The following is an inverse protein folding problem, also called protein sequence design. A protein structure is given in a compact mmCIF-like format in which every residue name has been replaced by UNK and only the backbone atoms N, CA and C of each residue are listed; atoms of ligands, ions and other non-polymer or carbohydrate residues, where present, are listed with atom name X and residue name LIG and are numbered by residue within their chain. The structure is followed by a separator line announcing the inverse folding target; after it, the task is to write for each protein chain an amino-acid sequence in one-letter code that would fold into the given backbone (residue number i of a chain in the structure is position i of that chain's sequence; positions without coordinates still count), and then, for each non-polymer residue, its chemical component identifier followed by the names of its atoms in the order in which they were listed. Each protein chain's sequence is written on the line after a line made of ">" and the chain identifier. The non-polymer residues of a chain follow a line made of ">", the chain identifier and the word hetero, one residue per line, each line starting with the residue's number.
data_IF_945599905402
#
_entry.id   IF_945599905402
#
_cell.length_a   1.000
_cell.length_b   1.000
_cell.length_c   1.000
_cell.angle_alpha   90.00
_cell.angle_beta   90.00
_cell.angle_gamma   90.00
#
_symmetry.space_group_name_H-M   'P 1'
#
loop_
_entity.id
_entity.type
_entity.pdbx_description
1 polymer ?
#
# COMPACT_ATOMS: atom_id res chain seq x y z
N UNK A 1 -31.03 0.72 4.67
CA UNK A 1 -31.30 -0.85 4.62
C UNK A 1 -30.34 -0.76 3.42
N UNK A 2 -28.60 -1.20 4.40
CA UNK A 2 -27.73 -1.67 3.92
C UNK A 2 -26.45 -1.90 4.49
N UNK A 3 -26.63 -2.51 6.18
CA UNK A 3 -25.43 -2.56 7.00
C UNK A 3 -25.75 -3.97 7.49
N UNK A 4 -25.56 -5.16 7.02
CA UNK A 4 -25.80 -6.47 7.56
C UNK A 4 -24.39 -6.73 8.17
N UNK A 5 -25.22 -7.71 9.86
CA UNK A 5 -23.74 -7.74 10.58
C UNK A 5 -22.89 -9.13 10.43
N UNK A 6 -23.34 -9.73 9.23
CA UNK A 6 -21.87 -10.66 8.54
C UNK A 6 -21.16 -10.33 7.26
N UNK A 7 -19.92 -10.09 7.97
CA UNK A 7 -19.07 -9.11 6.98
C UNK A 7 -19.14 -8.11 5.83
N UNK A 8 -18.04 -7.73 5.86
CA UNK A 8 -17.54 -6.80 4.34
C UNK A 8 -18.24 -7.18 3.15
N UNK A 9 -19.21 -6.46 2.38
CA UNK A 9 -19.61 -6.91 0.94
C UNK A 9 -18.44 -7.29 0.01
N UNK A 10 -19.07 -8.46 -0.63
CA UNK A 10 -17.76 -9.02 -1.29
C UNK A 10 -17.55 -8.38 -2.28
N UNK A 11 -18.25 -7.07 -2.78
CA UNK A 11 -17.56 -6.23 -3.81
C UNK A 11 -16.51 -5.50 -3.16
N UNK A 12 -16.79 -5.09 -1.73
CA UNK A 12 -16.07 -3.95 -1.31
C UNK A 12 -14.51 -4.24 -1.47
N UNK A 13 -13.67 -3.32 -1.98
CA UNK A 13 -12.19 -3.50 -1.81
C UNK A 13 -11.37 -1.80 -1.28
N UNK A 14 -10.54 -1.68 -0.77
CA UNK A 14 -9.76 -1.01 -0.35
C UNK A 14 -8.66 -0.22 -1.07
N UNK A 15 -8.45 0.79 -1.26
CA UNK A 15 -7.52 1.78 -1.61
C UNK A 15 -6.43 3.02 -0.82
N UNK A 16 -5.20 2.45 -0.68
CA UNK A 16 -4.49 3.28 0.73
C UNK A 16 -3.79 4.42 -0.22
N UNK A 17 -4.23 5.59 -0.04
CA UNK A 17 -3.23 6.56 -0.69
C UNK A 17 -2.69 7.42 0.71
N UNK A 18 -1.69 8.27 0.16
CA UNK A 18 -0.98 9.09 1.30
C UNK A 18 -0.44 7.99 2.85
N UNK A 19 0.29 7.14 2.06
CA UNK A 19 0.98 6.38 3.52
C UNK A 19 2.26 6.33 3.65
N UNK A 20 2.98 7.36 2.97
CA UNK A 20 4.11 7.38 2.88
C UNK A 20 4.93 8.06 4.58
N UNK A 21 3.97 8.54 5.30
CA UNK A 21 2.95 9.34 5.41
C UNK A 21 2.80 10.72 5.06
N UNK A 22 1.81 11.01 3.91
CA UNK A 22 1.60 12.40 3.79
C UNK A 22 1.39 13.57 4.80
N UNK A 23 2.05 14.29 5.43
CA UNK A 23 2.06 15.63 5.98
C UNK A 23 1.96 16.68 5.19
N UNK A 24 1.06 17.45 5.14
CA UNK A 24 0.72 18.94 4.41
C UNK A 24 1.68 19.88 4.97
N UNK A 25 2.08 19.67 6.06
CA UNK A 25 2.69 21.25 7.08
C UNK A 25 3.86 20.09 7.50
N UNK A 26 4.09 19.69 7.25
CA UNK A 26 5.37 18.48 7.68
C UNK A 26 6.90 18.86 6.51
N UNK A 27 7.97 18.47 7.18
CA UNK A 27 9.34 18.23 6.61
C UNK A 27 9.05 17.78 5.27
N UNK A 28 9.30 18.50 4.04
CA UNK A 28 9.07 17.11 2.89
C UNK A 28 7.81 16.81 2.48
N UNK A 29 6.96 17.05 3.11
CA UNK A 29 5.46 16.77 2.72
C UNK A 29 5.31 15.29 3.54
N UNK A 30 6.46 15.08 5.06
CA UNK A 30 6.21 14.26 5.57
C UNK A 30 6.51 14.10 6.78
N UNK A 31 6.16 13.25 7.96
CA UNK A 31 6.28 13.32 9.26
C UNK A 31 8.24 13.52 9.69
N UNK A 32 8.02 14.17 10.68
CA UNK A 32 9.27 14.80 10.84
C UNK A 32 10.22 13.67 11.57
N UNK A 33 11.37 13.53 11.41
CA UNK A 33 12.48 12.68 11.40
C UNK A 33 12.43 11.66 12.94
N UNK A 34 12.44 13.18 14.03
CA UNK A 34 12.48 12.81 15.24
C UNK A 34 10.95 11.94 16.30
N UNK A 35 10.14 11.75 15.40
CA UNK A 35 8.68 11.32 15.77
C UNK A 35 9.27 9.77 16.14
N UNK A 36 8.71 9.51 17.75
CA UNK A 36 8.78 8.31 18.06
C UNK A 36 8.06 7.02 18.03
N UNK A 37 7.97 5.88 16.84
CA UNK A 37 7.56 4.86 16.78
C UNK A 37 7.14 4.29 17.68
N UNK A 38 6.28 2.25 17.97
CA UNK A 38 6.16 2.10 18.30
C UNK A 38 7.50 1.02 18.94
N UNK A 39 8.51 0.66 19.93
CA UNK A 39 9.62 0.27 20.41
C UNK A 39 10.18 1.53 20.58
N UNK A 40 10.23 2.50 20.88
CA UNK A 40 10.91 3.82 21.24
C UNK A 40 12.29 3.57 19.92
N UNK A 41 11.66 3.52 18.88
CA UNK A 41 12.16 4.14 17.29
C UNK A 41 12.13 5.02 16.64
N UNK A 42 12.60 6.08 16.05
CA UNK A 42 12.66 7.28 15.35
C UNK A 42 12.09 6.98 13.85
N UNK A 43 11.18 7.93 13.52
CA UNK A 43 10.92 7.86 12.27
C UNK A 43 11.58 7.51 10.81
N UNK A 44 12.95 8.49 11.51
CA UNK A 44 13.89 8.17 10.23
C UNK A 44 14.11 6.74 9.95
N UNK A 45 14.48 5.50 11.20
CA UNK A 45 14.79 4.25 10.46
C UNK A 45 13.37 3.71 10.12
N UNK A 46 12.19 4.08 10.04
CA UNK A 46 11.27 2.77 9.49
C UNK A 46 10.50 3.75 8.58
N UNK A 47 10.51 5.05 8.32
CA UNK A 47 9.90 5.57 7.05
C UNK A 47 9.39 4.61 5.96
N UNK A 48 10.50 4.31 5.53
CA UNK A 48 10.22 3.88 3.94
C UNK A 48 9.04 2.03 4.54
N UNK A 49 9.34 1.71 5.93
CA UNK A 49 8.72 0.43 5.85
C UNK A 49 7.20 0.73 6.66
N UNK A 50 6.46 2.26 6.89
CA UNK A 50 5.61 2.66 7.55
C UNK A 50 4.34 2.54 6.42
N UNK A 51 4.43 2.56 5.19
CA UNK A 51 3.58 2.25 4.04
C UNK A 51 3.38 0.94 3.97
N UNK A 52 4.28 0.07 4.26
CA UNK A 52 4.25 -1.76 3.90
C UNK A 52 3.53 -2.34 5.06
N UNK A 53 3.65 -1.36 6.28
CA UNK A 53 2.59 -1.72 7.61
C UNK A 53 1.76 -1.15 7.10
N UNK A 54 0.75 -0.39 6.52
CA UNK A 54 -0.16 -0.06 6.64
C UNK A 54 -1.13 -0.81 4.87
N UNK A 55 -0.33 -1.31 4.36
CA UNK A 55 -0.84 -2.06 3.40
C UNK A 55 -1.05 -3.48 3.99
N UNK A 56 0.08 -4.01 5.07
CA UNK A 56 -0.23 -5.24 5.43
C UNK A 56 -1.70 -4.97 6.69
N UNK A 57 -1.71 -4.29 7.21
CA UNK A 57 -2.56 -4.33 8.73
C UNK A 57 -4.27 -3.75 7.67
N UNK A 58 -4.08 -2.88 6.40
CA UNK A 58 -5.24 -2.77 5.52
C UNK A 58 -5.80 -4.75 5.14
N UNK A 59 -4.64 -5.01 4.44
CA UNK A 59 -4.94 -6.57 3.97
C UNK A 59 -5.29 -7.52 4.96
N UNK A 60 -4.65 -7.46 5.90
CA UNK A 60 -5.59 -8.15 7.09
C UNK A 60 -6.68 -8.61 7.69
N UNK A 61 -6.74 -7.12 7.75
CA UNK A 61 -8.48 -6.72 8.11
C UNK A 61 -9.52 -6.90 7.32
N UNK A 62 -9.08 -6.96 5.92
CA UNK A 62 -10.22 -7.45 4.66
C UNK A 62 -10.21 -9.01 4.91
N UNK A 63 -8.94 -10.38 5.25
CA UNK A 63 -8.72 -11.41 5.12
C UNK A 63 -9.64 -11.66 5.84
N UNK A 64 -9.28 -10.96 7.32
CA UNK A 64 -10.18 -11.50 8.68
C UNK A 64 -11.78 -11.88 8.56
N UNK A 65 -12.08 -10.61 7.42
CA UNK A 65 -14.14 -10.31 7.58
C UNK A 65 -14.27 -10.60 6.20
N UNK A 66 -13.54 -11.59 5.78
CA UNK A 66 -13.91 -12.02 3.88
C UNK A 66 -14.71 -13.49 4.38
N UNK A 67 -15.42 -14.19 3.14
CA UNK A 67 -15.57 -15.25 3.67
C UNK A 67 -14.11 -16.38 3.17
N UNK A 68 -13.87 -17.61 4.00
CA UNK A 68 -12.76 -18.36 3.71
C UNK A 68 -12.66 -18.55 2.28
N UNK A 69 -11.44 -18.45 1.15
CA UNK A 69 -11.19 -18.48 -0.38
C UNK A 69 -11.62 -17.28 -0.92
N UNK A 70 -11.94 -16.26 -0.59
CA UNK A 70 -11.89 -14.92 -0.89
C UNK A 70 -10.58 -13.81 -0.53
N UNK A 71 -9.92 -13.70 -1.91
CA UNK A 71 -8.87 -12.28 -2.04
C UNK A 71 -9.35 -11.35 -1.45
N UNK A 72 -8.51 -10.62 -0.64
CA UNK A 72 -8.65 -8.90 -0.59
C UNK A 72 -7.79 -8.27 -1.29
N UNK A 73 -8.61 -7.23 -2.07
CA UNK A 73 -7.96 -6.44 -3.18
C UNK A 73 -7.45 -4.78 -2.44
N UNK A 74 -6.52 -4.90 -2.08
CA UNK A 74 -5.69 -3.32 -1.61
C UNK A 74 -4.92 -2.76 -2.57
N UNK A 75 -5.16 -1.86 -2.77
CA UNK A 75 -4.12 -0.63 -3.88
C UNK A 75 -3.40 0.10 -2.76
N UNK A 76 -2.00 0.47 -2.58
CA UNK A 76 -1.00 0.80 -1.91
C UNK A 76 0.17 2.07 -2.97
N UNK A 77 -0.02 3.02 -2.39
CA UNK A 77 0.86 4.08 -2.88
C UNK A 77 2.25 3.74 -2.36
N UNK A 78 2.33 3.83 -1.29
CA UNK A 78 4.10 3.66 -0.46
C UNK A 78 4.26 1.68 -0.68
N UNK A 79 5.33 1.68 -0.56
CA UNK A 79 5.77 0.63 -0.62
C UNK A 79 6.94 0.25 -0.36
N UNK A 80 7.06 -0.76 0.20
CA UNK A 80 8.58 -1.46 0.63
C UNK A 80 8.65 -3.19 -0.09
N UNK A 81 9.88 -3.76 0.73
CA UNK A 81 9.92 -4.75 0.07
C UNK A 81 9.47 -5.67 1.06
N UNK A 82 8.72 -6.39 -0.20
CA UNK A 82 7.62 -7.56 0.56
C UNK A 82 6.35 -7.08 -0.10
N UNK A 83 5.82 -5.42 -0.26
CA UNK A 83 4.65 -5.45 -0.11
C UNK A 83 3.50 -6.12 -1.47
N UNK A 84 4.83 -6.73 -2.32
CA UNK A 84 3.83 -7.51 -3.23
C UNK A 84 3.14 -8.05 -2.40
N UNK A 85 3.08 -9.07 -1.31
CA UNK A 85 2.51 -10.09 -0.66
C UNK A 85 1.12 -9.27 -0.37
N UNK A 86 0.31 -8.37 -0.34
CA UNK A 86 -0.58 -7.65 0.02
C UNK A 86 -1.63 -7.00 -0.73
N UNK A 87 -0.88 -6.86 -2.28
CA UNK A 87 -1.53 -6.51 -2.97
C UNK A 87 -0.60 -5.62 -4.23
N UNK A 88 -1.47 -4.89 -5.21
CA UNK A 88 -0.79 -4.26 -6.14
C UNK A 88 -0.61 -2.77 -5.68
N UNK A 89 0.65 -2.00 -6.45
CA UNK A 89 0.51 -0.77 -6.03
C UNK A 89 0.56 0.03 -7.29
N UNK A 90 0.92 1.82 -7.55
CA UNK A 90 0.59 1.95 -8.91
C UNK A 90 2.05 3.43 -8.42
N UNK A 91 2.01 4.27 -9.41
CA UNK A 91 3.37 4.96 -9.77
C UNK A 91 3.37 6.27 -9.13
N UNK A 92 1.82 6.64 -8.51
CA UNK A 92 1.52 7.84 -7.91
C UNK A 92 0.78 8.80 -9.22
N UNK A 93 1.00 9.93 -8.89
CA UNK A 93 0.52 11.26 -9.90
C UNK A 93 1.57 11.41 -11.10
N UNK A 94 0.79 11.02 -12.02
CA UNK A 94 1.60 11.10 -13.20
C UNK A 94 0.66 12.51 -13.89
N UNK A 95 0.88 12.74 -14.76
CA UNK A 95 0.87 13.62 -15.71
C UNK A 95 0.38 13.36 -17.25
N UNK A 96 -1.14 13.66 -17.89
CA UNK A 96 -1.29 13.32 -19.15
C UNK A 96 -0.08 13.86 -20.12
N UNK A 97 0.68 13.52 -20.39
CA UNK A 97 2.26 13.81 -21.51
C UNK A 97 2.61 12.62 -21.85
N UNK A 98 2.92 12.35 -22.98
CA UNK A 98 3.87 11.25 -23.68
C UNK A 98 4.67 11.48 -23.08
N UNK A 99 5.83 11.85 -22.16
CA UNK A 99 7.18 11.81 -21.58
C UNK A 99 6.66 10.72 -20.50
N UNK A 100 5.42 10.77 -19.44
CA UNK A 100 5.10 10.08 -18.38
C UNK A 100 4.34 8.68 -18.93
N UNK A 101 3.91 8.88 -20.33
CA UNK A 101 3.63 7.66 -20.30
C UNK A 101 4.44 6.59 -21.37
N UNK A 102 6.02 7.04 -21.87
CA UNK A 102 6.93 6.46 -21.91
C UNK A 102 7.29 6.27 -20.80
N UNK A 103 7.56 6.77 -19.84
CA UNK A 103 8.18 6.99 -18.16
C UNK A 103 7.73 5.55 -17.86
N UNK A 104 6.50 5.40 -17.53
CA UNK A 104 5.76 4.39 -17.19
C UNK A 104 6.53 2.62 -17.31
N UNK A 105 6.81 2.71 -18.84
CA UNK A 105 7.49 1.20 -18.79
C UNK A 105 8.53 0.77 -18.29
N UNK A 106 9.60 1.66 -18.15
CA UNK A 106 10.68 1.30 -17.32
C UNK A 106 10.10 1.34 -15.94
N UNK A 107 9.85 2.26 -15.43
CA UNK A 107 8.86 2.15 -13.88
C UNK A 107 8.08 0.72 -13.46
N UNK A 108 7.13 0.42 -14.74
CA UNK A 108 6.76 -1.01 -13.98
C UNK A 108 7.84 -2.08 -14.41
N UNK A 109 8.60 -2.17 -15.08
CA UNK A 109 9.58 -3.31 -15.15
C UNK A 109 10.35 -3.36 -14.15
N UNK A 110 10.90 -2.10 -13.58
CA UNK A 110 11.76 -1.77 -12.07
C UNK A 110 11.66 -2.67 -11.27
N UNK A 111 10.06 -2.16 -11.00
CA UNK A 111 9.14 -2.39 -10.10
C UNK A 111 8.84 -3.94 -9.68
N UNK A 112 8.13 -4.38 -11.50
CA UNK A 112 8.42 -5.67 -11.40
C UNK A 112 9.72 -6.83 -11.38
N UNK A 113 10.90 -6.48 -11.39
CA UNK A 113 12.04 -6.86 -11.17
C UNK A 113 12.35 -6.73 -9.63
N UNK A 114 12.41 -6.06 -9.25
CA UNK A 114 12.56 -5.69 -7.48
C UNK A 114 11.59 -5.83 -6.36
N UNK A 115 10.41 -5.83 -7.03
CA UNK A 115 9.04 -5.84 -5.98
C UNK A 115 8.37 -7.29 -6.15
N UNK A 116 8.36 -7.50 -7.29
CA UNK A 116 7.69 -9.43 -7.40
C UNK A 116 6.36 -9.19 -8.03
N UNK A 117 6.06 -7.69 -8.19
CA UNK A 117 4.93 -7.42 -8.96
C UNK A 117 4.15 -8.81 -9.66
N UNK A 118 3.38 -9.89 -9.14
CA UNK A 118 3.06 -10.79 -10.44
C UNK A 118 2.90 -12.13 -9.05
N UNK A 119 3.13 -11.96 -7.98
CA UNK A 119 2.73 -13.26 -6.86
C UNK A 119 2.59 -12.23 -5.07
N UNK A 120 1.39 -12.33 -5.58
CA UNK A 120 0.39 -12.18 -4.49
C UNK A 120 0.49 -13.65 -3.58
N UNK A 121 1.37 -13.69 -2.90
CA UNK A 121 1.02 -15.01 -1.64
C UNK A 121 0.18 -14.99 -0.49
N UNK A 122 -1.23 -15.34 -1.46
CA UNK A 122 -2.13 -16.20 -0.42
C UNK A 122 -2.17 -17.59 -0.33
N UNK A 123 -1.91 -18.38 0.44
CA UNK A 123 -2.53 -19.67 0.31
C UNK A 123 -4.08 -19.74 0.52
N UNK A 124 -4.46 -21.01 -0.26
CA UNK A 124 -6.11 -21.01 -0.03
C UNK A 124 -6.82 -21.61 1.07
#
# INVERSE_FOLDING_TARGET
>A
SYFKPDGTNAGFYTWNDMNEPSVFNGPEVSMDRDLIHSGNVEHRDVHNIYGQYFHRATFEGHANHRRPGQRPFVLTRSFYVGSHMYGPMWTGDNEANWAHLQAVLPMLVTLSATAGLGRCRGRW
#
